data_IF_623653558673
#
_entry.id   IF_623653558673
#
_cell.length_a   1.000
_cell.length_b   1.000
_cell.length_c   1.000
_cell.angle_alpha   90.00
_cell.angle_beta   90.00
_cell.angle_gamma   90.00
#
_symmetry.space_group_name_H-M   'P 1'
#
loop_
_entity.id
_entity.type
_entity.pdbx_description
1 polymer ?
#
# COMPACT_ATOMS: atom_id res chain seq x y z
N UNK A 1 18.07 5.51 16.11
CA UNK A 1 17.95 4.45 15.56
C UNK A 1 17.09 4.75 14.06
N UNK A 2 17.55 4.65 12.86
CA UNK A 2 16.65 5.20 11.64
C UNK A 2 15.14 4.52 12.13
N UNK A 3 14.19 5.04 11.75
CA UNK A 3 12.43 4.70 11.69
C UNK A 3 12.01 4.96 10.32
N UNK A 4 11.27 3.65 9.87
CA UNK A 4 10.42 3.56 8.65
C UNK A 4 9.05 4.54 8.98
N UNK A 5 9.24 5.35 8.22
CA UNK A 5 8.07 6.74 8.12
C UNK A 5 6.61 5.73 7.53
N UNK A 6 6.26 5.23 8.13
CA UNK A 6 4.94 4.25 6.92
C UNK A 6 4.43 5.15 6.28
N UNK A 7 3.64 6.31 6.55
CA UNK A 7 3.00 7.33 6.31
C UNK A 7 3.70 7.60 4.73
N UNK A 8 4.79 8.36 5.30
CA UNK A 8 5.40 8.43 3.62
C UNK A 8 5.56 7.44 2.49
N UNK A 9 5.77 5.61 3.37
CA UNK A 9 6.20 4.58 2.56
C UNK A 9 4.51 4.33 1.93
N UNK A 10 3.59 4.56 2.01
CA UNK A 10 2.26 4.60 2.17
C UNK A 10 1.73 5.42 0.80
N UNK A 11 2.30 6.60 0.94
CA UNK A 11 1.83 7.48 -0.11
C UNK A 11 2.58 7.47 -1.31
N UNK A 12 3.96 6.98 -1.36
CA UNK A 12 4.98 6.87 -2.07
C UNK A 12 4.39 5.19 -3.05
N UNK A 13 3.85 4.03 -2.37
CA UNK A 13 2.90 3.43 -2.97
C UNK A 13 1.75 3.96 -3.98
N UNK A 14 0.97 4.67 -3.37
CA UNK A 14 -0.06 5.23 -3.66
C UNK A 14 0.30 5.93 -5.21
N UNK A 15 1.53 6.77 -5.07
CA UNK A 15 1.98 7.73 -6.18
C UNK A 15 2.58 6.59 -7.02
N UNK A 16 3.61 5.98 -6.88
CA UNK A 16 3.91 4.84 -8.16
C UNK A 16 2.65 3.93 -8.49
N UNK A 17 1.68 3.78 -8.26
CA UNK A 17 0.69 2.60 -8.66
C UNK A 17 -0.20 3.72 -9.36
N UNK A 18 -0.45 4.99 -9.25
CA UNK A 18 -0.77 5.69 -10.08
C UNK A 18 -0.31 5.77 -11.31
N UNK A 19 1.18 6.58 -11.03
CA UNK A 19 2.05 6.42 -11.85
C UNK A 19 2.10 5.64 -13.29
N UNK A 20 1.65 4.48 -12.85
CA UNK A 20 1.88 3.23 -13.59
C UNK A 20 0.17 2.82 -14.34
N UNK A 21 -0.74 3.74 -13.50
CA UNK A 21 -1.53 3.21 -13.97
C UNK A 21 -2.24 1.69 -13.31
N UNK A 22 -1.92 1.71 -12.65
CA UNK A 22 -2.36 0.38 -11.46
C UNK A 22 -3.53 0.01 -11.03
N UNK A 23 -4.63 -0.33 -10.73
CA UNK A 23 -5.59 -0.60 -9.94
C UNK A 23 -4.93 -0.69 -8.58
N UNK A 24 -5.71 -0.68 -7.23
CA UNK A 24 -5.76 -1.44 -5.90
C UNK A 24 -5.94 -2.72 -6.28
N UNK A 25 -7.11 -3.36 -7.15
CA UNK A 25 -7.14 -4.64 -7.40
C UNK A 25 -6.09 -5.13 -7.87
N UNK A 26 -5.39 -4.71 -9.02
CA UNK A 26 -4.05 -5.46 -9.75
C UNK A 26 -2.96 -5.37 -8.34
N UNK A 27 -2.86 -4.46 -7.97
CA UNK A 27 -1.72 -4.62 -6.66
C UNK A 27 -2.34 -5.55 -5.80
N UNK A 28 -3.29 -5.76 -5.48
CA UNK A 28 -3.84 -6.86 -4.30
C UNK A 28 -4.17 -8.12 -4.54
N UNK A 29 -3.55 -8.33 -5.98
CA UNK A 29 -3.52 -9.66 -6.34
C UNK A 29 -1.90 -10.24 -6.77
N UNK A 30 -0.73 -9.02 -7.02
CA UNK A 30 0.35 -9.23 -7.37
C UNK A 30 1.05 -9.79 -5.77
N UNK A 31 0.14 -9.37 -5.02
CA UNK A 31 0.78 -8.73 -3.16
C UNK A 31 -0.49 -10.36 -2.63
N UNK A 32 -1.49 -10.89 -3.60
CA UNK A 32 -1.49 -12.05 -2.65
C UNK A 32 -2.47 -11.79 -1.50
N UNK A 33 -2.68 -10.29 -1.39
CA UNK A 33 -4.23 -10.09 -0.41
C UNK A 33 -5.66 -10.68 -0.41
N UNK A 34 -6.50 -11.01 0.51
CA UNK A 34 -7.40 -11.42 0.11
C UNK A 34 -8.63 -10.20 0.12
N UNK A 35 -8.52 -9.02 0.69
CA UNK A 35 -8.81 -8.16 0.25
C UNK A 35 -8.30 -6.58 0.01
N UNK A 36 -8.56 -5.81 -0.80
CA UNK A 36 -8.11 -4.65 -1.66
C UNK A 36 -7.69 -3.73 0.22
N UNK A 37 -9.01 -4.19 0.77
CA UNK A 37 -8.45 -3.08 2.37
C UNK A 37 -7.06 -3.26 2.65
N UNK A 38 -6.30 -4.25 2.78
CA UNK A 38 -5.11 -4.32 3.00
C UNK A 38 -3.79 -3.20 2.24
N UNK A 39 -4.37 -2.92 0.93
CA UNK A 39 -3.58 -1.58 0.44
C UNK A 39 -4.04 -0.56 0.87
N UNK A 40 -5.60 -0.10 1.31
CA UNK A 40 -5.75 1.52 1.38
C UNK A 40 -5.08 1.28 2.86
N UNK A 41 -4.95 0.09 4.14
CA UNK A 41 -4.75 0.49 5.37
C UNK A 41 -2.83 0.99 4.72
N UNK A 42 -2.45 0.35 4.07
CA UNK A 42 -0.75 0.81 3.94
C UNK A 42 -0.56 1.99 3.71
N UNK A 43 -1.88 2.38 2.32
CA UNK A 43 -1.69 3.85 2.10
C UNK A 43 -1.92 4.91 3.00
N UNK A 44 -2.47 4.36 3.95
CA UNK A 44 -2.91 5.06 5.20
C UNK A 44 -1.39 5.28 6.14
N UNK A 45 -0.51 4.06 6.02
CA UNK A 45 0.62 4.36 6.64
C UNK A 45 -0.16 3.58 8.20
N UNK A 46 -1.06 2.90 8.09
CA UNK A 46 -1.85 1.94 8.96
C UNK A 46 -1.00 0.67 8.96
N UNK A 47 -0.39 -0.11 10.17
CA UNK A 47 0.33 -1.13 10.28
C UNK A 47 -0.89 -2.75 10.15
N UNK A 48 -0.92 -3.30 9.25
CA UNK A 48 -2.15 -4.57 9.09
C UNK A 48 -1.53 -5.18 10.47
N UNK A 49 -2.13 -5.23 11.26
CA UNK A 49 -2.76 -6.04 12.44
C UNK A 49 -3.14 -7.27 11.67
N UNK A 50 -2.20 -8.54 12.08
CA UNK A 50 -3.10 -9.80 11.79
C UNK A 50 -4.05 -10.62 12.47
#
# INVERSE_FOLDING_TARGET
>A
MPTINMTETGRNIEAMRKKIGMTVKELQEIFGFATPQAIYKWQQGAAINY
#
